data_IF_278854288575
#
_entry.id   IF_278854288575
#
_cell.length_a   1.000
_cell.length_b   1.000
_cell.length_c   1.000
_cell.angle_alpha   90.00
_cell.angle_beta   90.00
_cell.angle_gamma   90.00
#
_symmetry.space_group_name_H-M   'P 1'
#
loop_
_entity.id
_entity.type
_entity.pdbx_description
1 polymer ?
#
# COMPACT_ATOMS: atom_id res chain seq x y z
N UNK A 1 -23.05 -14.83 6.62
CA UNK A 1 -21.65 -15.51 6.68
C UNK A 1 -21.01 -15.49 5.31
N UNK A 2 -20.03 -14.56 4.81
CA UNK A 2 -19.21 -14.84 4.02
C UNK A 2 -18.17 -15.37 4.32
N UNK A 3 -17.40 -16.45 3.84
CA UNK A 3 -16.73 -17.13 4.32
C UNK A 3 -15.39 -16.04 4.38
N UNK A 4 -14.35 -16.59 5.12
CA UNK A 4 -13.51 -15.91 5.11
C UNK A 4 -12.75 -16.53 3.91
N UNK A 5 -12.10 -15.81 3.17
CA UNK A 5 -11.13 -15.76 1.91
C UNK A 5 -9.79 -16.14 2.47
N UNK A 6 -8.97 -17.27 1.75
CA UNK A 6 -7.85 -17.11 1.50
C UNK A 6 -7.34 -16.79 -0.17
N UNK A 7 -6.49 -16.03 -0.22
CA UNK A 7 -5.41 -15.88 -1.12
C UNK A 7 -3.91 -16.94 -1.77
N UNK A 8 -3.83 -17.09 -2.77
CA UNK A 8 -3.04 -18.50 -3.33
C UNK A 8 -1.90 -17.81 -2.66
N UNK A 9 -0.51 -18.41 -2.50
CA UNK A 9 0.99 -18.31 -2.49
C UNK A 9 1.30 -17.18 -3.91
N UNK A 10 2.11 -16.52 -4.12
CA UNK A 10 2.83 -16.26 -2.71
C UNK A 10 1.90 -14.67 -1.31
N UNK A 11 1.06 -14.73 -1.76
CA UNK A 11 -0.11 -13.87 -0.79
C UNK A 11 0.41 -14.84 0.68
N UNK A 12 1.12 -14.20 1.59
CA UNK A 12 0.39 -13.82 2.89
C UNK A 12 -0.43 -13.69 3.95
N UNK A 13 -0.71 -14.77 4.32
CA UNK A 13 -2.21 -14.26 5.02
C UNK A 13 -1.96 -14.03 6.37
N UNK A 14 -2.69 -12.32 7.02
CA UNK A 14 -2.73 -12.04 8.15
C UNK A 14 -3.99 -12.40 9.13
N UNK A 15 -3.93 -11.87 10.53
CA UNK A 15 -5.14 -12.08 11.54
C UNK A 15 -5.67 -10.78 11.58
N UNK A 16 -6.76 -11.03 11.69
CA UNK A 16 -7.36 -9.70 12.23
C UNK A 16 -6.78 -9.03 12.88
N UNK A 17 -6.41 -9.51 14.36
CA UNK A 17 -5.83 -9.04 15.33
C UNK A 17 -4.92 -7.64 15.02
N UNK A 18 -4.13 -7.74 13.46
CA UNK A 18 -2.95 -6.47 13.63
C UNK A 18 -3.88 -5.50 13.19
N UNK A 19 -5.24 -5.31 12.94
CA UNK A 19 -5.61 -4.28 12.46
C UNK A 19 -6.28 -3.66 14.08
N UNK A 20 -6.23 -4.52 15.23
CA UNK A 20 -6.82 -4.63 16.61
C UNK A 20 -6.39 -2.69 16.86
N UNK A 21 -6.93 -2.40 17.76
CA UNK A 21 -6.89 -0.67 17.78
C UNK A 21 -5.49 -0.68 18.98
N UNK A 22 -4.79 0.24 18.72
CA UNK A 22 -3.49 0.18 19.39
C UNK A 22 -3.45 2.05 19.92
N UNK A 23 -2.07 2.64 20.44
CA UNK A 23 -2.47 3.82 20.64
C UNK A 23 -2.82 5.04 20.28
N UNK A 24 -2.74 4.42 18.50
CA UNK A 24 -3.11 5.62 17.12
C UNK A 24 -3.88 4.89 16.53
N UNK A 25 -4.85 4.36 16.24
CA UNK A 25 -5.97 3.86 15.72
C UNK A 25 -5.87 2.24 15.38
N UNK A 26 -5.23 1.73 14.06
CA UNK A 26 -5.22 0.49 14.04
C UNK A 26 -3.16 0.41 14.25
N UNK A 27 -2.38 1.59 14.43
CA UNK A 27 -0.96 1.64 14.41
C UNK A 27 -0.26 2.32 16.27
N UNK A 28 0.51 1.61 16.03
CA UNK A 28 1.43 2.37 17.18
C UNK A 28 1.56 3.87 17.27
N UNK A 29 2.03 4.70 16.21
CA UNK A 29 2.44 5.88 15.59
C UNK A 29 1.40 6.23 14.25
N UNK A 30 1.69 8.17 14.75
CA UNK A 30 0.85 8.31 13.31
C UNK A 30 1.94 8.44 12.20
N UNK A 31 1.41 8.38 11.50
CA UNK A 31 2.10 8.76 9.58
C UNK A 31 3.54 9.91 10.08
N UNK A 32 4.40 9.63 9.33
CA UNK A 32 5.73 10.78 9.52
C UNK A 32 5.19 12.08 9.00
N UNK A 33 6.21 13.06 9.17
CA UNK A 33 5.82 14.44 9.20
C UNK A 33 6.15 14.64 7.81
N UNK A 34 6.92 13.88 7.16
CA UNK A 34 7.44 14.60 5.53
C UNK A 34 7.26 13.11 4.77
N UNK A 35 6.12 13.28 4.29
CA UNK A 35 5.56 12.12 3.35
C UNK A 35 6.26 12.37 2.19
N UNK A 36 6.58 11.86 1.25
CA UNK A 36 7.13 11.62 0.21
C UNK A 36 6.20 12.03 -1.20
N UNK A 37 6.25 12.59 -1.74
CA UNK A 37 5.46 13.27 -3.26
C UNK A 37 4.38 14.17 -3.08
N UNK A 38 4.58 14.69 -1.40
CA UNK A 38 4.05 15.70 -1.42
C UNK A 38 2.29 15.41 -1.03
N UNK A 39 2.65 13.70 -0.64
CA UNK A 39 1.06 13.19 0.21
C UNK A 39 0.59 14.46 1.45
N UNK A 40 -0.57 14.44 1.26
CA UNK A 40 -1.42 15.21 2.34
C UNK A 40 -1.35 14.29 3.67
N UNK A 41 -0.90 14.81 4.62
CA UNK A 41 -0.61 14.14 6.07
C UNK A 41 -1.77 14.09 6.42
N UNK A 42 -3.12 14.97 6.57
CA UNK A 42 -4.00 14.57 7.48
C UNK A 42 -4.90 13.38 6.67
N UNK A 43 -4.90 13.24 5.23
CA UNK A 43 -5.22 12.25 4.78
C UNK A 43 -4.77 11.09 4.72
N UNK A 44 -3.55 11.07 5.26
CA UNK A 44 -2.88 9.84 5.11
C UNK A 44 -3.07 9.33 6.43
N UNK A 45 -2.86 9.95 7.26
CA UNK A 45 -3.23 9.90 9.29
C UNK A 45 -4.85 9.33 9.41
N UNK A 46 -5.83 9.93 8.40
CA UNK A 46 -7.19 9.06 8.46
C UNK A 46 -7.24 7.74 8.03
N UNK A 47 -6.50 7.66 6.91
CA UNK A 47 -6.94 6.71 5.82
C UNK A 47 -5.75 5.55 6.49
N UNK A 48 -4.57 5.64 6.94
CA UNK A 48 -3.68 4.57 7.58
C UNK A 48 -4.21 3.93 9.07
N UNK A 49 -5.01 4.79 9.72
CA UNK A 49 -5.08 4.39 11.16
C UNK A 49 -6.45 4.78 11.61
N UNK A 50 -7.54 5.18 10.80
CA UNK A 50 -9.13 5.30 11.39
C UNK A 50 -10.01 5.16 10.38
N UNK A 51 -9.40 4.46 9.24
CA UNK A 51 -10.06 3.99 8.32
C UNK A 51 -9.83 2.47 7.62
N UNK A 52 -10.30 1.87 7.45
CA UNK A 52 -10.49 0.18 7.14
C UNK A 52 -11.38 -0.22 6.04
N UNK A 53 -12.34 1.00 5.04
CA UNK A 53 -13.08 0.42 4.32
C UNK A 53 -12.97 1.31 2.80
N UNK A 54 -12.49 2.50 3.26
CA UNK A 54 -12.56 3.51 2.35
C UNK A 54 -11.01 3.79 1.60
N UNK A 55 -10.60 4.28 0.76
CA UNK A 55 -9.53 4.88 -0.25
C UNK A 55 -9.25 6.32 0.11
N UNK A 56 -8.23 6.45 -0.27
CA UNK A 56 -7.98 7.75 -0.87
C UNK A 56 -8.50 8.19 -2.28
N UNK A 57 -8.79 9.68 -2.96
CA UNK A 57 -9.94 9.44 -4.19
C UNK A 57 -9.11 8.84 -5.27
N UNK A 58 -9.48 8.55 -6.13
CA UNK A 58 -9.25 7.59 -7.50
C UNK A 58 -8.32 8.66 -8.22
N UNK A 59 -7.01 8.68 -8.58
CA UNK A 59 -6.34 9.23 -9.29
C UNK A 59 -5.34 10.30 -8.35
N UNK A 60 -5.42 10.25 -7.22
CA UNK A 60 -4.66 11.04 -6.22
C UNK A 60 -3.34 11.23 -6.93
N UNK A 61 -2.64 9.92 -6.42
CA UNK A 61 -1.58 9.82 -7.34
C UNK A 61 -0.88 10.69 -8.28
N UNK A 62 -1.79 10.92 -9.34
CA UNK A 62 -1.26 11.42 -10.59
C UNK A 62 -1.53 12.73 -10.15
N UNK A 63 -1.62 13.94 -8.99
CA UNK A 63 -2.02 14.98 -8.54
C UNK A 63 -0.65 15.26 -7.74
N UNK A 64 0.28 14.02 -7.27
CA UNK A 64 1.40 14.33 -7.13
C UNK A 64 2.58 14.38 -7.24
N UNK A 65 3.88 14.21 -7.05
CA UNK A 65 5.01 14.07 -7.65
C UNK A 65 5.24 12.81 -7.74
N UNK A 66 4.84 11.82 -7.41
CA UNK A 66 4.94 10.29 -7.89
C UNK A 66 5.12 9.75 -9.18
N UNK A 67 4.39 10.75 -10.17
CA UNK A 67 4.41 9.92 -11.44
C UNK A 67 5.78 10.96 -12.58
N UNK A 68 5.99 11.94 -11.40
CA UNK A 68 7.30 12.76 -12.21
C UNK A 68 8.25 11.30 -11.22
N UNK A 69 8.22 11.38 -10.18
CA UNK A 69 9.19 10.44 -9.94
C UNK A 69 9.24 8.95 -10.12
N UNK A 70 8.47 8.80 -10.62
CA UNK A 70 8.08 7.29 -11.66
C UNK A 70 8.83 7.74 -12.74
N UNK A 71 8.77 8.34 -13.58
CA UNK A 71 9.54 8.68 -15.15
C UNK A 71 10.98 8.93 -14.95
N UNK A 72 11.24 9.12 -13.90
CA UNK A 72 12.86 9.72 -13.08
C UNK A 72 13.60 8.57 -13.01
N UNK A 73 12.86 7.72 -12.00
CA UNK A 73 13.16 5.75 -12.01
C UNK A 73 12.58 5.00 -12.01
N UNK A 74 12.89 4.48 -13.99
CA UNK A 74 12.00 4.06 -14.69
C UNK A 74 12.27 2.34 -14.12
N UNK A 75 13.41 2.02 -13.17
CA UNK A 75 13.85 0.93 -13.08
C UNK A 75 12.96 0.48 -11.78
N UNK A 76 13.27 0.90 -11.09
CA UNK A 76 12.41 0.60 -9.23
C UNK A 76 12.47 1.67 -8.53
N UNK A 77 11.23 1.60 -8.08
CA UNK A 77 10.90 2.18 -6.29
C UNK A 77 11.00 1.61 -5.70
N UNK A 78 11.43 2.00 -4.37
CA UNK A 78 10.83 1.61 -2.93
C UNK A 78 9.85 2.06 -2.14
N UNK A 79 8.70 1.39 -2.04
CA UNK A 79 7.37 2.11 -1.38
C UNK A 79 7.34 2.09 0.44
N UNK A 80 7.42 2.84 1.19
CA UNK A 80 8.08 2.64 2.93
C UNK A 80 6.64 2.90 3.37
N UNK A 81 6.74 1.94 4.48
CA UNK A 81 4.87 2.73 5.27
C UNK A 81 4.62 3.89 5.57
N UNK A 82 3.97 4.41 5.66
CA UNK A 82 3.91 6.21 5.83
C UNK A 82 3.90 6.57 7.57
N UNK A 83 3.70 5.47 8.23
CA UNK A 83 3.69 4.96 9.52
C UNK A 83 4.92 4.71 10.29
N UNK A 84 5.53 3.71 9.63
CA UNK A 84 6.75 3.43 10.25
C UNK A 84 8.16 3.23 9.46
N UNK A 85 7.61 3.71 7.74
CA UNK A 85 8.77 3.38 7.16
C UNK A 85 9.95 2.26 6.51
N UNK A 86 8.96 1.17 7.07
CA UNK A 86 9.60 -0.26 6.68
C UNK A 86 8.95 -0.34 4.98
N UNK A 87 10.10 -0.78 4.22
CA UNK A 87 9.91 -1.16 2.84
C UNK A 87 8.50 -2.14 2.35
N UNK A 88 7.58 -1.74 2.03
CA UNK A 88 6.58 -2.60 1.98
C UNK A 88 6.39 -2.65 0.08
N UNK A 89 6.66 -2.32 -0.49
CA UNK A 89 6.90 -2.69 -1.72
C UNK A 89 7.83 -2.30 -2.90
N UNK A 90 8.15 -2.89 -3.37
CA UNK A 90 9.52 -2.38 -4.97
C UNK A 90 9.05 -2.93 -6.37
N UNK A 91 8.58 -1.52 -6.85
CA UNK A 91 7.76 -1.59 -8.25
C UNK A 91 8.55 -0.67 -9.10
N UNK A 92 8.31 -0.89 -10.47
CA UNK A 92 8.00 -2.23 -10.66
C UNK A 92 8.68 -3.34 -10.72
N UNK A 93 8.42 -4.36 -10.27
CA UNK A 93 9.05 -6.15 -11.41
C UNK A 93 8.89 -6.47 -11.92
N UNK A 94 9.36 -7.31 -13.06
CA UNK A 94 8.86 -8.39 -14.01
C UNK A 94 8.05 -7.76 -15.04
N UNK A 95 8.12 -6.38 -15.12
CA UNK A 95 6.97 -5.76 -16.15
C UNK A 95 8.19 -4.08 -16.38
N UNK A 96 7.46 -3.14 -16.93
CA UNK A 96 7.96 -1.92 -17.38
C UNK A 96 7.31 -0.96 -16.13
N UNK A 97 8.23 0.17 -16.06
CA UNK A 97 7.37 1.24 -15.56
C UNK A 97 5.61 1.73 -15.76
N UNK A 98 6.25 1.80 -17.31
CA UNK A 98 4.86 2.46 -18.23
C UNK A 98 3.94 1.53 -17.88
N UNK A 99 4.29 0.00 -17.66
CA UNK A 99 3.06 -1.25 -17.84
C UNK A 99 2.13 -0.52 -16.29
N UNK A 100 3.44 -0.16 -14.95
CA UNK A 100 2.90 -0.51 -13.60
C UNK A 100 2.12 0.81 -13.69
N UNK A 101 2.27 2.04 -14.47
CA UNK A 101 1.89 3.31 -14.38
C UNK A 101 0.27 2.80 -15.10
N UNK A 102 0.45 2.07 -15.76
CA UNK A 102 -1.02 1.88 -16.59
C UNK A 102 -1.74 1.38 -16.27
N UNK A 103 -1.78 0.10 -15.58
CA UNK A 103 -2.35 -0.62 -14.56
C UNK A 103 -2.81 0.18 -13.55
N UNK A 104 -1.95 1.00 -13.34
CA UNK A 104 -2.42 1.76 -11.86
C UNK A 104 -3.25 3.14 -11.96
N UNK A 105 -2.99 3.51 -13.50
CA UNK A 105 -4.50 4.75 -13.98
C UNK A 105 -5.77 3.66 -14.04
N UNK A 106 -5.58 2.95 -14.85
CA UNK A 106 -7.17 1.83 -15.06
C UNK A 106 -7.61 1.71 -13.85
N UNK A 107 -7.20 1.94 -12.72
CA UNK A 107 -7.76 1.24 -11.60
C UNK A 107 -8.00 2.48 -10.55
N UNK A 108 -7.02 3.80 -10.63
CA UNK A 108 -6.95 4.63 -9.98
C UNK A 108 -6.23 4.69 -8.46
N UNK A 109 -5.49 3.76 -8.68
CA UNK A 109 -4.55 3.55 -7.43
C UNK A 109 -3.10 3.04 -8.13
N UNK A 110 -2.14 3.44 -7.02
CA UNK A 110 -0.79 2.22 -7.52
C UNK A 110 -1.66 0.66 -7.43
N UNK A 111 -1.16 -0.10 -8.26
CA UNK A 111 -1.48 -0.82 -8.64
C UNK A 111 -0.38 -2.73 -8.70
N UNK A 112 -0.27 -3.31 -7.00
CA UNK A 112 1.11 -4.03 -7.55
C UNK A 112 1.12 -5.42 -7.21
N UNK A 113 1.78 -6.35 -8.36
CA UNK A 113 1.75 -7.04 -8.21
C UNK A 113 2.78 -8.51 -6.97
N UNK A 114 2.38 -9.98 -7.18
CA UNK A 114 3.01 -10.57 -6.08
C UNK A 114 4.33 -10.33 -6.16
N UNK A 115 5.17 -10.28 -6.84
CA UNK A 115 6.85 -9.36 -7.04
C UNK A 115 7.08 -8.59 -6.40
N UNK A 116 6.17 -7.92 -6.63
CA UNK A 116 6.49 -6.32 -6.15
C UNK A 116 5.99 -6.36 -4.49
N UNK A 117 5.68 -6.87 -3.47
CA UNK A 117 5.33 -7.35 -2.51
C UNK A 117 6.56 -7.53 -1.20
N UNK A 118 6.72 -6.57 -0.60
CA UNK A 118 7.60 -7.01 0.53
C UNK A 118 6.42 -8.11 1.76
N UNK A 119 6.73 -9.14 1.70
CA UNK A 119 5.71 -10.09 2.58
C UNK A 119 6.66 -10.05 4.04
N UNK A 120 7.82 -9.91 4.29
CA UNK A 120 7.89 -9.79 5.47
C UNK A 120 7.10 -8.46 6.08
N UNK A 121 6.90 -7.66 5.54
CA UNK A 121 5.73 -6.68 6.65
C UNK A 121 3.96 -6.19 6.00
N UNK A 122 4.15 -7.28 4.92
CA UNK A 122 2.76 -6.95 4.29
C UNK A 122 2.08 -8.18 4.67
N UNK A 123 0.75 -7.97 4.71
CA UNK A 123 -0.12 -9.10 4.88
C UNK A 123 -1.65 -8.89 4.08
N UNK A 124 -2.19 -9.83 4.17
CA UNK A 124 -3.24 -10.07 3.63
C UNK A 124 -4.58 -10.87 4.45
N UNK A 125 -5.88 -10.06 4.78
CA UNK A 125 -6.57 -10.29 5.70
C UNK A 125 -8.16 -10.85 4.84
N UNK A 126 -8.97 -11.65 5.61
CA UNK A 126 -9.69 -12.80 4.70
C UNK A 126 -10.99 -12.14 4.18
N UNK A 127 -10.98 -10.52 4.31
CA UNK A 127 -11.83 -9.50 3.14
C UNK A 127 -11.18 -9.40 1.92
N UNK A 128 -10.05 -9.58 1.94
CA UNK A 128 -9.39 -8.94 0.87
C UNK A 128 -8.17 -7.31 1.39
N UNK A 129 -8.48 -6.68 2.57
CA UNK A 129 -7.65 -5.82 2.97
C UNK A 129 -6.10 -6.38 3.20
N UNK A 130 -5.58 -5.68 2.44
CA UNK A 130 -3.89 -5.27 2.30
C UNK A 130 -3.54 -4.30 3.12
N UNK A 131 -2.81 -4.85 4.48
CA UNK A 131 -2.21 -3.90 5.62
C UNK A 131 -0.50 -3.94 5.94
N UNK A 132 0.05 -3.17 6.77
CA UNK A 132 1.18 -3.16 6.71
C UNK A 132 1.22 -4.18 8.73
N UNK A 133 2.29 -5.16 8.68
CA UNK A 133 2.07 -5.85 9.96
C UNK A 133 2.76 -5.14 11.42
N UNK A 134 2.31 -3.63 11.31
CA UNK A 134 2.39 -2.58 11.96
C UNK A 134 0.92 -2.34 12.79
N UNK A 135 0.05 -2.55 11.69
CA UNK A 135 -1.46 -1.63 11.86
C UNK A 135 -1.58 -0.74 10.57
N UNK A 136 -0.53 -0.93 9.73
CA UNK A 136 -1.18 0.32 8.46
C UNK A 136 -2.02 -0.13 7.40
N UNK A 137 -3.37 0.75 7.83
CA UNK A 137 -4.14 0.06 6.35
C UNK A 137 -3.65 0.82 4.82
N UNK A 138 -3.43 -0.15 4.30
CA UNK A 138 -3.01 -0.10 2.76
C UNK A 138 -4.08 0.14 1.62
N UNK A 139 -4.70 -0.72 1.71
CA UNK A 139 -5.25 -0.80 0.62
C UNK A 139 -6.26 -2.59 0.38
N UNK A 140 -6.34 -3.04 -0.50
CA UNK A 140 -6.71 -4.32 -0.93
C UNK A 140 -6.03 -5.48 -1.94
N UNK A 141 -6.34 -6.28 -1.72
CA UNK A 141 -5.95 -7.74 -2.62
C UNK A 141 -7.26 -7.44 -3.40
N UNK A 142 -7.21 -7.32 -4.81
CA UNK A 142 -8.47 -7.27 -5.81
C UNK A 142 -8.61 -8.04 -6.68
N UNK A 143 -7.83 -9.45 -6.87
CA UNK A 143 -7.65 -9.95 -7.85
C UNK A 143 -8.29 -10.23 -8.90
N UNK A 144 -7.85 -10.46 -10.36
CA UNK A 144 -8.12 -10.08 -12.00
C UNK A 144 -7.23 -11.61 -12.39
N UNK A 145 -7.65 -11.53 -13.98
CA UNK A 145 -7.54 -12.43 -15.12
C UNK A 145 -5.77 -12.63 -14.50
N UNK A 146 -4.79 -12.16 -14.24
CA UNK A 146 -3.64 -11.77 -14.43
C UNK A 146 -2.66 -12.58 -12.85
N UNK A 147 -3.99 -12.67 -11.83
CA UNK A 147 -3.43 -13.10 -10.23
C UNK A 147 -4.18 -12.03 -9.71
N UNK A 148 -3.18 -12.36 -8.33
CA UNK A 148 -3.26 -10.55 -7.35
C UNK A 148 -2.83 -9.59 -7.70
N UNK A 149 -3.74 -8.65 -7.27
CA UNK A 149 -3.63 -6.98 -7.70
C UNK A 149 -3.95 -6.09 -6.75
N UNK A 150 -3.05 -5.65 -5.69
CA UNK A 150 -3.11 -4.93 -4.65
C UNK A 150 -3.02 -3.33 -5.34
N UNK A 151 -4.24 -2.93 -5.01
CA UNK A 151 -4.78 -1.23 -4.95
C UNK A 151 -4.46 -1.12 -4.05
N UNK A 152 -3.71 0.26 -3.68
CA UNK A 152 -3.32 0.48 -2.65
C UNK A 152 -3.01 2.17 -2.70
N UNK A 153 -3.45 2.55 -1.92
CA UNK A 153 -3.63 4.14 -1.19
C UNK A 153 -1.59 4.66 -1.32
N UNK A 154 -1.68 5.30 -2.16
CA UNK A 154 -0.35 6.22 -2.46
C UNK A 154 0.34 6.72 -1.11
N UNK A 155 -0.59 7.54 -0.54
CA UNK A 155 -0.79 7.82 0.84
C UNK A 155 -0.39 7.14 2.44
N UNK A 156 -0.45 5.88 1.64
CA UNK A 156 0.01 4.45 2.53
C UNK A 156 1.45 4.31 2.95
N UNK A 157 1.54 4.66 1.57
CA UNK A 157 2.80 4.13 0.90
C UNK A 157 4.57 4.85 0.61
N UNK A 158 3.68 6.52 1.17
CA UNK A 158 4.32 7.34 0.99
C UNK A 158 5.81 7.82 1.86
N UNK A 159 5.61 7.21 3.00
CA UNK A 159 6.88 6.82 4.13
C UNK A 159 8.52 7.32 3.25
N UNK A 160 8.96 7.80 4.29
CA UNK A 160 10.87 7.70 3.82
C UNK A 160 10.97 6.42 4.78
N UNK A 161 12.23 5.91 4.30
CA UNK A 161 12.78 4.66 5.18
C UNK A 161 13.29 5.38 6.49
N UNK A 162 13.21 4.85 7.88
CA UNK A 162 14.26 4.91 8.71
C UNK A 162 15.39 4.45 8.81
N UNK A 163 16.40 5.14 9.36
CA UNK A 163 17.75 4.18 9.86
C UNK A 163 17.48 3.86 10.73
N UNK A 164 17.84 2.09 11.04
CA UNK A 164 17.58 1.57 12.64
C UNK A 164 18.96 2.22 12.83
#
# INVERSE_FOLDING_TARGET
>A
MFGKKSFPAPCVMGDESIMSPKSHGTSAVPVQNNLRWGCDRDTADRICNFNRHYAEYSGYFEKTNFIKDAKANPEEINFYDSNTGKLLFTAPKGRTMDEFLTESRAHGWPSFRDQEVNWDFVRVLSDGETVSVDGTHLGHNLPDKKGSRYCINLVSVAGNPTHD
#
